data_IF_052871704825
#
_entry.id   IF_052871704825
#
_cell.length_a   1.000
_cell.length_b   1.000
_cell.length_c   1.000
_cell.angle_alpha   90.00
_cell.angle_beta   90.00
_cell.angle_gamma   90.00
#
_symmetry.space_group_name_H-M   'P 1'
#
loop_
_entity.id
_entity.type
_entity.pdbx_description
1 polymer ?
#
# COMPACT_ATOMS: atom_id res chain seq x y z
N UNK A 1 -7.26 20.48 3.72
CA UNK A 1 -8.52 19.59 3.45
C UNK A 1 -8.56 19.28 2.04
N UNK A 2 -9.17 18.29 1.82
CA UNK A 2 -9.36 17.80 0.18
C UNK A 2 -11.13 17.94 -0.20
N UNK A 3 -11.04 19.24 -1.14
CA UNK A 3 -11.67 19.55 -1.89
C UNK A 3 -12.63 18.58 -3.20
N UNK A 4 -13.84 18.13 -2.73
CA UNK A 4 -14.35 17.08 -3.70
C UNK A 4 -15.75 18.01 -4.20
N UNK A 5 -16.83 17.41 -5.44
CA UNK A 5 -17.63 17.52 -5.52
C UNK A 5 -18.84 16.71 -4.31
N UNK A 6 -19.54 17.28 -4.16
CA UNK A 6 -20.68 16.54 -3.14
C UNK A 6 -21.12 15.21 -4.12
N UNK A 7 -21.49 15.22 -5.23
CA UNK A 7 -22.06 14.44 -6.39
C UNK A 7 -21.02 13.38 -6.52
N UNK A 8 -19.58 13.59 -6.25
CA UNK A 8 -18.81 12.58 -6.60
C UNK A 8 -18.96 10.89 -5.83
N UNK A 9 -17.96 9.90 -6.15
CA UNK A 9 -18.54 8.75 -5.09
C UNK A 9 -16.96 8.58 -3.73
N UNK A 10 -16.98 7.91 -3.34
CA UNK A 10 -16.11 7.71 -1.96
C UNK A 10 -14.99 7.20 -3.16
N UNK A 11 -15.04 6.51 -4.34
CA UNK A 11 -13.78 5.96 -5.14
C UNK A 11 -13.15 7.01 -5.21
N UNK A 12 -14.11 8.40 -6.15
CA UNK A 12 -13.27 9.73 -6.47
C UNK A 12 -12.61 10.14 -4.86
N UNK A 13 -13.27 10.24 -4.01
CA UNK A 13 -12.40 10.96 -2.95
C UNK A 13 -11.29 10.01 -2.37
N UNK A 14 -10.85 8.96 -2.69
CA UNK A 14 -9.83 8.01 -2.42
C UNK A 14 -9.08 8.15 -3.21
N UNK A 15 -9.66 8.94 -4.41
CA UNK A 15 -8.56 9.24 -5.38
C UNK A 15 -8.15 11.01 -5.31
N UNK A 16 -8.91 11.24 -4.89
CA UNK A 16 -8.23 12.71 -4.44
C UNK A 16 -7.72 12.92 -2.88
N UNK A 17 -8.07 12.29 -2.28
CA UNK A 17 -7.02 11.99 -0.87
C UNK A 17 -5.91 11.68 -1.33
N UNK A 18 -5.55 10.46 -1.91
CA UNK A 18 -4.17 10.12 -2.45
C UNK A 18 -3.53 11.40 -3.30
N UNK A 19 -4.21 11.85 -4.59
CA UNK A 19 -3.73 12.86 -5.09
C UNK A 19 -2.84 13.98 -4.29
N UNK A 20 -4.21 14.05 -3.21
CA UNK A 20 -3.49 15.47 -2.27
C UNK A 20 -2.12 15.39 -1.20
N UNK A 21 -2.36 13.69 -1.16
CA UNK A 21 -1.32 13.17 0.26
C UNK A 21 -0.09 12.32 -0.01
N UNK A 22 0.62 12.58 -1.71
CA UNK A 22 1.38 11.75 -2.23
C UNK A 22 2.55 11.12 -1.16
N UNK A 23 2.78 11.79 -0.67
CA UNK A 23 3.58 11.25 0.57
C UNK A 23 3.47 10.85 1.54
N UNK A 24 2.31 10.96 1.90
CA UNK A 24 1.46 9.85 2.85
C UNK A 24 0.97 8.73 2.71
N UNK A 25 0.40 8.62 1.01
CA UNK A 25 -0.52 7.78 1.06
C UNK A 25 0.05 6.92 -0.62
N UNK A 26 1.34 6.33 -0.44
CA UNK A 26 1.76 5.67 -1.30
C UNK A 26 1.06 4.78 -1.86
N UNK A 27 0.12 3.95 -1.58
CA UNK A 27 -0.74 2.78 -2.02
C UNK A 27 -1.70 3.53 -3.04
N UNK A 28 -2.06 2.16 -4.21
CA UNK A 28 -3.19 2.48 -4.88
C UNK A 28 -4.18 2.87 -3.90
N UNK A 29 -5.14 4.23 -4.34
CA UNK A 29 -6.49 4.32 -4.06
C UNK A 29 -7.77 3.43 -3.47
N UNK A 30 -7.57 2.32 -4.17
CA UNK A 30 -8.09 1.22 -3.76
C UNK A 30 -7.89 0.25 -2.35
N UNK A 31 -6.56 0.39 -1.93
CA UNK A 31 -6.09 0.16 -0.43
C UNK A 31 -6.86 1.02 0.41
N UNK A 32 -7.24 2.44 0.59
CA UNK A 32 -7.85 2.84 1.22
C UNK A 32 -9.22 2.41 1.67
N UNK A 33 -9.16 2.46 3.50
CA UNK A 33 -10.27 2.17 3.63
C UNK A 33 -10.44 3.88 4.40
N UNK A 34 -12.06 4.12 4.04
CA UNK A 34 -12.77 5.19 4.69
C UNK A 34 -13.65 5.00 5.62
N UNK A 35 -13.38 6.13 6.35
CA UNK A 35 -14.73 5.95 7.93
C UNK A 35 -15.04 7.13 8.04
N UNK A 36 -16.35 7.49 8.15
CA UNK A 36 -17.06 8.97 8.92
C UNK A 36 -16.07 8.96 10.28
N UNK A 37 -15.54 9.75 10.77
CA UNK A 37 -14.62 10.42 12.20
C UNK A 37 -15.97 10.68 12.70
N UNK A 38 -17.01 9.89 13.21
CA UNK A 38 -18.47 10.56 13.91
C UNK A 38 -18.39 9.76 15.11
N UNK A 39 -19.04 9.86 16.14
CA UNK A 39 -19.87 8.76 17.20
C UNK A 39 -20.44 10.25 17.92
N UNK A 40 -21.69 10.40 17.36
CA UNK A 40 -22.85 11.54 18.20
C UNK A 40 -21.98 13.08 17.61
N UNK A 41 -20.68 13.30 17.74
CA UNK A 41 -20.39 14.15 17.50
C UNK A 41 -19.46 14.30 16.29
N UNK A 42 -19.05 15.09 15.19
CA UNK A 42 -18.01 15.24 14.41
C UNK A 42 -16.60 14.84 15.25
N UNK A 43 -15.49 14.21 14.77
CA UNK A 43 -13.92 14.10 15.87
C UNK A 43 -13.77 16.02 15.56
N UNK A 44 -12.87 16.55 16.26
CA UNK A 44 -12.76 17.87 16.31
C UNK A 44 -10.76 17.58 16.67
N UNK A 45 -10.14 18.62 15.47
CA UNK A 45 -8.77 18.30 15.40
C UNK A 45 -7.82 18.07 17.23
N UNK A 46 -8.66 18.93 18.02
CA UNK A 46 -8.61 19.05 19.62
C UNK A 46 -8.54 17.81 20.10
N UNK A 47 -9.58 17.04 19.81
CA UNK A 47 -10.11 15.66 20.45
C UNK A 47 -8.46 15.28 21.10
N UNK A 48 -8.50 14.37 22.37
CA UNK A 48 -7.45 13.49 22.31
C UNK A 48 -7.35 12.22 21.41
N UNK A 49 -8.36 11.75 21.35
CA UNK A 49 -7.96 10.85 20.64
C UNK A 49 -7.19 11.02 19.05
N UNK A 50 -7.32 12.35 18.32
CA UNK A 50 -7.13 12.86 17.58
C UNK A 50 -5.31 12.91 17.62
N UNK A 51 -4.68 13.81 18.89
CA UNK A 51 -3.63 13.68 19.38
C UNK A 51 -3.23 12.60 19.71
N UNK A 52 -3.67 11.70 19.93
CA UNK A 52 -3.40 10.16 19.87
C UNK A 52 -2.91 9.57 18.72
N UNK A 53 -3.32 9.76 17.44
CA UNK A 53 -3.07 9.69 16.31
C UNK A 53 -1.78 10.06 15.68
N UNK A 54 -1.78 11.52 16.02
CA UNK A 54 -0.48 12.18 15.85
C UNK A 54 1.04 11.48 16.64
N UNK A 55 0.99 11.50 17.82
CA UNK A 55 1.90 9.99 18.41
C UNK A 55 2.02 8.96 18.28
N UNK A 56 1.14 8.02 17.10
CA UNK A 56 0.69 7.28 16.16
C UNK A 56 0.22 6.03 17.32
N UNK A 57 -0.38 6.52 18.40
CA UNK A 57 -1.50 5.73 18.91
C UNK A 57 -2.45 5.57 18.42
N UNK A 58 -2.96 4.20 18.56
CA UNK A 58 -4.47 4.46 17.99
C UNK A 58 -5.56 3.82 18.87
N UNK A 59 -6.03 4.80 19.62
CA UNK A 59 -6.76 4.92 20.52
C UNK A 59 -8.07 3.79 20.64
N UNK A 60 -8.92 3.48 21.57
CA UNK A 60 -9.76 2.42 21.71
C UNK A 60 -10.97 3.32 20.46
N UNK A 61 -11.31 4.67 20.76
CA UNK A 61 -12.33 5.07 20.37
C UNK A 61 -12.16 5.37 18.53
N UNK A 62 -11.27 5.80 18.64
CA UNK A 62 -10.71 5.60 17.06
C UNK A 62 -10.78 3.77 16.65
N UNK A 63 -10.60 2.84 17.08
CA UNK A 63 -11.09 1.50 16.75
C UNK A 63 -12.00 1.59 16.52
N UNK A 64 -12.93 1.65 17.21
CA UNK A 64 -14.47 1.65 17.12
C UNK A 64 -14.86 2.44 16.05
N UNK A 65 -14.64 3.60 15.63
CA UNK A 65 -15.34 4.03 14.56
C UNK A 65 -14.20 3.45 13.23
N UNK A 66 -13.29 2.58 13.12
CA UNK A 66 -12.79 2.14 12.13
C UNK A 66 -13.18 0.13 12.10
N UNK A 67 -14.66 0.06 12.36
CA UNK A 67 -15.16 -1.00 12.36
C UNK A 67 -15.73 -1.35 10.80
N UNK A 68 -15.45 -2.50 10.52
CA UNK A 68 -16.27 -2.77 9.08
C UNK A 68 -17.75 -2.37 8.86
N UNK A 69 -18.57 -2.40 9.67
CA UNK A 69 -20.19 -1.96 9.78
C UNK A 69 -19.83 -0.61 9.58
N UNK A 70 -18.77 -0.02 10.02
CA UNK A 70 -18.55 1.90 9.52
C UNK A 70 -18.02 2.00 8.42
N UNK A 71 -17.70 1.25 7.28
CA UNK A 71 -16.49 1.19 6.07
C UNK A 71 -17.74 1.82 5.49
N UNK A 72 -16.79 3.17 4.62
CA UNK A 72 -17.84 3.80 3.40
C UNK A 72 -17.59 2.96 1.88
N UNK A 73 -18.87 2.52 1.59
CA UNK A 73 -18.99 1.38 0.47
C UNK A 73 -18.32 2.55 -0.89
N UNK A 74 -17.31 1.88 -1.65
CA UNK A 74 -17.25 2.17 -2.68
C UNK A 74 -17.70 3.20 -3.57
N UNK A 75 -18.70 2.62 -3.88
CA UNK A 75 -19.23 3.30 -5.17
C UNK A 75 -20.27 4.39 -4.54
N UNK A 76 -20.52 4.47 -2.98
CA UNK A 76 -21.86 5.38 -2.54
C UNK A 76 -21.27 6.58 -3.02
N UNK A 77 -22.54 7.82 -3.35
CA UNK A 77 -22.26 8.68 -3.32
C UNK A 77 -22.19 9.86 -2.25
N UNK A 78 -21.73 10.93 -1.97
CA UNK A 78 -21.18 11.56 -0.82
C UNK A 78 -22.38 12.59 -0.69
N UNK A 79 -23.61 12.57 -1.80
CA UNK A 79 -24.50 13.21 -1.37
C UNK A 79 -25.70 12.23 -1.05
N UNK A 80 -25.46 11.19 -0.89
CA UNK A 80 -26.34 10.28 -0.62
C UNK A 80 -26.51 10.35 1.09
N UNK A 81 -27.53 10.33 1.69
CA UNK A 81 -27.90 10.81 3.22
C UNK A 81 -27.30 9.68 3.92
N UNK A 82 -27.25 8.34 3.37
CA UNK A 82 -27.06 7.34 3.89
C UNK A 82 -25.25 7.24 4.32
N UNK A 83 -24.66 8.16 3.50
CA UNK A 83 -23.42 8.36 3.70
C UNK A 83 -22.57 9.46 4.40
N UNK A 84 -23.33 10.52 3.91
CA UNK A 84 -22.66 11.30 5.28
C UNK A 84 -23.56 11.95 6.24
N UNK A 85 -24.94 11.98 5.86
CA UNK A 85 -26.03 12.37 6.61
C UNK A 85 -26.82 13.67 5.84
N UNK A 86 -27.98 13.45 6.41
CA UNK A 86 -28.21 14.77 5.91
C UNK A 86 -28.25 16.29 6.52
N UNK A 87 -28.36 16.93 5.69
CA UNK A 87 -27.71 18.56 6.19
C UNK A 87 -26.07 18.61 6.35
N UNK A 88 -25.28 18.11 5.77
CA UNK A 88 -24.24 17.54 5.52
C UNK A 88 -23.43 19.12 5.72
N UNK A 89 -22.78 20.09 6.83
CA UNK A 89 -22.40 21.28 6.78
C UNK A 89 -21.11 21.65 7.26
N UNK A 90 -20.22 21.14 6.74
CA UNK A 90 -18.08 21.07 7.15
C UNK A 90 -18.10 22.54 8.18
N UNK A 91 -18.12 22.08 9.31
CA UNK A 91 -17.33 23.15 10.14
C UNK A 91 -15.78 23.07 10.04
N UNK A 92 -15.23 24.08 10.20
CA UNK A 92 -13.65 24.53 10.29
C UNK A 92 -13.31 23.50 11.48
N UNK A 93 -11.82 22.74 11.20
CA UNK A 93 -11.38 21.76 12.19
C UNK A 93 -12.03 20.37 12.45
N UNK A 94 -13.60 20.56 11.75
CA UNK A 94 -13.82 18.91 12.21
C UNK A 94 -13.13 18.06 11.07
N UNK A 95 -12.71 16.83 11.63
CA UNK A 95 -12.47 15.76 11.18
C UNK A 95 -13.72 14.96 10.41
N UNK A 96 -14.23 14.76 9.31
CA UNK A 96 -14.88 14.01 8.39
C UNK A 96 -14.78 12.94 8.02
N UNK A 97 -13.83 12.21 7.88
CA UNK A 97 -13.37 11.23 7.26
C UNK A 97 -12.42 10.58 7.71
N UNK A 98 -12.07 9.15 8.50
CA UNK A 98 -10.49 8.65 9.25
C UNK A 98 -10.54 7.98 7.51
N UNK A 99 -8.99 7.75 7.93
CA UNK A 99 -8.46 7.08 6.47
C UNK A 99 -7.44 6.22 6.72
N UNK A 100 -7.98 4.90 6.89
CA UNK A 100 -7.83 3.67 6.82
C UNK A 100 -6.42 3.05 5.53
N UNK A 101 -5.48 1.77 6.17
CA UNK A 101 -5.23 1.10 4.90
C UNK A 101 -6.02 -0.48 5.01
N UNK A 102 -6.32 -1.01 4.18
CA UNK A 102 -6.47 -2.49 4.09
C UNK A 102 -5.28 -2.82 4.45
N UNK A 103 -6.05 -3.59 5.48
CA UNK A 103 -4.62 -4.95 5.79
C UNK A 103 -4.63 -6.34 4.97
N UNK A 104 -5.13 -6.00 4.02
CA UNK A 104 -5.13 -7.07 2.34
C UNK A 104 -3.89 -7.85 2.49
N UNK A 105 -3.29 -9.05 2.35
CA UNK A 105 -2.43 -9.63 1.61
C UNK A 105 -1.81 -8.87 0.35
N UNK A 106 -0.72 -8.89 -0.04
CA UNK A 106 0.13 -8.75 -1.34
C UNK A 106 0.38 -9.84 -1.95
N UNK A 107 0.81 -10.32 -2.93
CA UNK A 107 1.23 -11.20 -3.37
C UNK A 107 2.51 -10.41 -3.91
N UNK A 108 3.61 -10.80 -3.54
CA UNK A 108 4.94 -10.56 -4.25
C UNK A 108 5.37 -11.70 -4.85
N UNK A 109 5.77 -12.06 -6.49
CA UNK A 109 7.23 -12.47 -6.41
C UNK A 109 8.44 -12.14 -6.19
N UNK A 110 9.31 -13.02 -6.01
CA UNK A 110 11.03 -12.64 -5.09
C UNK A 110 11.81 -13.99 -5.84
N UNK A 111 12.68 -13.43 -6.82
CA UNK A 111 13.79 -14.78 -7.13
C UNK A 111 15.08 -14.27 -6.19
N UNK A 112 15.09 -15.53 -6.35
CA UNK A 112 16.69 -16.07 -5.06
C UNK A 112 17.98 -15.85 -6.62
N UNK A 113 18.44 -14.91 -6.66
CA UNK A 113 19.80 -14.26 -7.14
C UNK A 113 20.54 -15.45 -7.68
N UNK A 114 20.82 -16.74 -6.58
CA UNK A 114 22.26 -17.59 -6.56
C UNK A 114 21.13 -18.84 -7.65
N UNK A 115 19.62 -19.08 -7.77
CA UNK A 115 19.32 -20.58 -8.25
C UNK A 115 18.22 -19.88 -9.61
N UNK A 116 18.09 -18.47 -9.85
CA UNK A 116 16.64 -18.29 -10.63
C UNK A 116 15.66 -18.20 -10.25
N UNK A 117 15.64 -19.07 -9.00
CA UNK A 117 13.71 -19.37 -8.76
C UNK A 117 13.21 -18.68 -8.57
N UNK A 118 11.66 -18.17 -9.17
CA UNK A 118 10.80 -17.25 -8.53
C UNK A 118 9.94 -17.71 -7.21
N UNK A 119 9.93 -17.26 -6.22
CA UNK A 119 8.47 -17.49 -5.05
C UNK A 119 7.76 -16.56 -4.61
N UNK A 120 6.60 -17.44 -5.17
CA UNK A 120 5.73 -16.50 -5.23
C UNK A 120 4.95 -16.18 -3.14
N UNK A 121 5.13 -14.76 -2.71
CA UNK A 121 5.24 -14.70 -1.00
C UNK A 121 3.85 -13.79 -0.94
N UNK A 122 2.64 -14.46 0.15
CA UNK A 122 1.57 -13.26 0.45
C UNK A 122 1.93 -13.42 1.93
N UNK A 123 2.01 -11.28 1.74
CA UNK A 123 2.19 -11.16 3.05
C UNK A 123 0.97 -9.89 3.70
N UNK A 124 0.69 -9.75 4.46
CA UNK A 124 0.36 -8.12 4.65
C UNK A 124 1.41 -6.92 4.44
N UNK A 125 -0.02 -6.00 3.65
CA UNK A 125 1.07 -4.18 3.35
C UNK A 125 1.66 -3.85 4.54
N UNK A 126 1.06 -4.16 6.03
CA UNK A 126 1.45 -3.63 6.74
C UNK A 126 2.93 -4.16 7.85
N UNK A 127 3.05 -5.06 6.99
CA UNK A 127 4.18 -6.14 7.71
C UNK A 127 5.56 -6.01 7.49
N UNK A 128 6.38 -6.16 8.07
CA UNK A 128 7.94 -5.72 8.29
C UNK A 128 8.48 -6.35 7.32
N UNK A 129 9.55 -5.91 6.44
CA UNK A 129 10.71 -6.44 5.27
C UNK A 129 11.40 -8.02 6.06
N UNK A 130 11.43 -7.53 7.43
CA UNK A 130 11.86 -8.93 8.29
C UNK A 130 10.67 -9.87 8.32
N UNK A 131 9.04 -10.22 8.32
CA UNK A 131 8.12 -10.80 7.98
C UNK A 131 8.32 -11.46 6.66
N UNK A 132 8.54 -10.67 6.16
CA UNK A 132 9.35 -11.51 4.07
C UNK A 132 9.67 -11.89 4.01
N UNK A 133 11.18 -11.48 4.87
CA UNK A 133 12.51 -12.46 5.11
C UNK A 133 12.12 -14.05 5.48
N UNK A 134 11.64 -14.09 6.78
CA UNK A 134 10.76 -15.40 7.44
C UNK A 134 9.87 -16.06 6.24
N UNK A 135 8.60 -15.65 5.66
CA UNK A 135 8.15 -15.76 4.85
C UNK A 135 9.07 -16.37 3.46
N UNK A 136 9.74 -15.74 3.19
CA UNK A 136 10.35 -16.54 1.62
C UNK A 136 11.34 -17.77 2.36
N UNK A 137 12.54 -17.43 3.54
CA UNK A 137 12.61 -18.77 3.83
C UNK A 137 12.17 -19.73 4.55
N UNK A 138 10.50 -19.40 4.61
CA UNK A 138 9.42 -20.50 4.84
C UNK A 138 9.39 -21.16 3.70
N UNK A 139 9.26 -20.66 2.75
CA UNK A 139 8.58 -21.11 1.29
C UNK A 139 10.11 -21.76 0.65
N UNK A 140 11.30 -21.44 0.79
CA UNK A 140 12.50 -21.81 0.23
C UNK A 140 13.27 -22.93 1.10
N UNK A 141 12.97 -23.95 2.31
CA UNK A 141 13.64 -24.22 2.76
C UNK A 141 15.13 -25.24 2.83
N UNK A 142 15.04 -25.68 1.46
CA UNK A 142 16.07 -26.08 1.31
C UNK A 142 17.55 -25.34 0.78
N UNK A 143 16.59 -24.41 0.21
CA UNK A 143 17.46 -23.15 -0.47
C UNK A 143 18.44 -22.36 0.76
N UNK A 144 17.35 -22.24 1.44
CA UNK A 144 17.68 -20.63 2.57
C UNK A 144 17.89 -21.12 3.93
N UNK A 145 18.83 -21.97 4.05
CA UNK A 145 19.50 -22.53 5.78
C UNK A 145 20.00 -21.92 6.73
N UNK A 146 20.37 -20.33 6.26
CA UNK A 146 20.63 -19.44 6.51
C UNK A 146 19.56 -18.49 7.63
N UNK A 147 19.55 -18.30 8.71
CA UNK A 147 18.80 -17.54 9.39
C UNK A 147 17.72 -16.25 8.72
N UNK A 148 16.77 -16.38 8.51
CA UNK A 148 15.77 -15.10 7.74
C UNK A 148 16.88 -13.62 7.69
N UNK A 149 17.08 -13.68 9.38
CA UNK A 149 17.72 -12.04 9.53
C UNK A 149 19.53 -11.92 7.94
N UNK A 150 20.12 -13.11 7.77
CA UNK A 150 21.09 -13.26 6.80
C UNK A 150 20.72 -12.68 5.51
N UNK A 151 19.66 -12.85 5.14
CA UNK A 151 18.39 -12.46 3.75
C UNK A 151 19.21 -11.10 3.82
N UNK A 152 19.73 -10.79 2.44
CA UNK A 152 19.40 -8.76 1.85
C UNK A 152 18.34 -9.21 0.48
N UNK A 153 17.39 -8.34 0.91
CA UNK A 153 16.03 -7.92 -0.40
C UNK A 153 16.92 -6.84 -1.04
N UNK A 154 16.56 -7.06 -2.09
CA UNK A 154 16.76 -6.15 -2.94
C UNK A 154 15.59 -5.37 -3.73
N UNK A 155 14.81 -4.68 -4.20
CA UNK A 155 13.87 -4.47 -5.14
C UNK A 155 14.51 -4.52 -6.80
N UNK A 156 13.46 -5.62 -6.90
CA UNK A 156 13.94 -5.61 -8.51
C UNK A 156 13.28 -4.95 -9.72
N UNK A 157 13.11 -3.60 -9.74
CA UNK A 157 13.26 -2.60 -10.10
C UNK A 157 13.84 -1.80 -11.05
N UNK A 158 14.62 -1.61 -12.00
CA UNK A 158 15.19 -0.40 -12.63
C UNK A 158 13.91 -0.08 -13.70
N UNK A 159 13.18 1.01 -13.34
CA UNK A 159 12.18 1.93 -14.31
C UNK A 159 11.35 0.72 -14.44
N UNK A 160 11.04 -0.19 -14.54
CA UNK A 160 10.26 -1.19 -14.78
C UNK A 160 10.71 -2.58 -13.92
N UNK A 161 9.76 -3.73 -13.40
CA UNK A 161 9.80 -4.41 -12.57
C UNK A 161 10.18 -5.55 -13.05
N UNK A 162 11.51 -6.53 -12.86
CA UNK A 162 11.64 -7.27 -13.48
C UNK A 162 10.44 -8.49 -13.36
N UNK A 163 10.26 -9.55 -14.90
CA UNK A 163 9.52 -10.35 -15.02
C UNK A 163 10.10 -11.78 -15.38
N UNK A 164 10.11 -12.77 -15.21
CA UNK A 164 10.37 -14.17 -15.19
C UNK A 164 10.69 -14.26 -16.78
N UNK A 165 10.01 -13.41 -17.35
CA UNK A 165 10.65 -14.17 -18.83
C UNK A 165 11.50 -12.39 -19.38
N UNK A 166 12.02 -12.12 -18.24
CA UNK A 166 13.35 -11.35 -18.94
C UNK A 166 14.37 -12.10 -18.64
N UNK A 167 15.49 -11.51 -19.68
CA UNK A 167 16.62 -12.44 -20.13
C UNK A 167 17.84 -12.45 -19.12
N UNK A 168 17.27 -11.22 -18.15
CA UNK A 168 18.23 -11.31 -16.49
C UNK A 168 17.89 -12.34 -15.87
N UNK A 169 16.40 -12.65 -15.88
CA UNK A 169 16.09 -13.49 -15.14
C UNK A 169 16.37 -15.32 -15.48
N UNK A 170 16.28 -15.12 -16.90
CA UNK A 170 16.73 -16.64 -17.44
C UNK A 170 18.53 -16.82 -17.54
N UNK A 171 18.99 -15.73 -17.36
CA UNK A 171 20.52 -16.28 -16.73
C UNK A 171 21.03 -16.78 -15.01
N UNK A 172 20.16 -16.26 -14.63
CA UNK A 172 19.68 -16.34 -13.26
C UNK A 172 19.57 -18.11 -13.04
N UNK A 173 18.79 -18.59 -14.05
CA UNK A 173 18.01 -20.15 -13.81
C UNK A 173 19.38 -20.45 -14.66
N UNK A 174 20.37 -20.45 -15.36
CA UNK A 174 21.71 -21.10 -15.88
C UNK A 174 22.84 -20.94 -14.67
N UNK A 175 22.62 -20.10 -13.82
CA UNK A 175 23.67 -20.03 -12.78
C UNK A 175 24.38 -18.93 -12.95
N UNK A 176 23.89 -18.02 -14.06
CA UNK A 176 25.18 -16.80 -14.67
C UNK A 176 24.30 -15.42 -13.61
N UNK A 177 25.15 -14.91 -13.60
CA UNK A 177 24.94 -13.53 -12.21
C UNK A 177 25.20 -12.36 -14.09
N UNK A 178 23.89 -11.85 -14.24
CA UNK A 178 24.45 -10.42 -15.38
C UNK A 178 24.24 -9.08 -15.05
N UNK A 179 24.93 -8.21 -15.94
CA UNK A 179 25.42 -6.86 -14.92
C UNK A 179 23.74 -6.16 -14.66
N UNK A 180 22.62 -6.74 -15.21
CA UNK A 180 21.19 -6.05 -14.84
C UNK A 180 21.05 -6.48 -13.74
N UNK A 181 21.23 -7.63 -13.32
CA UNK A 181 21.27 -8.23 -11.90
C UNK A 181 21.99 -7.54 -10.45
N UNK A 182 23.64 -7.66 -10.97
CA UNK A 182 24.55 -6.74 -10.11
C UNK A 182 24.07 -5.48 -9.79
N UNK A 183 23.89 -4.78 -10.98
CA UNK A 183 23.40 -3.19 -10.81
C UNK A 183 21.77 -3.03 -10.07
N UNK A 184 20.89 -4.31 -9.25
CA UNK A 184 20.39 -4.17 -8.29
C UNK A 184 20.18 -4.36 -7.15
N UNK A 185 21.77 -5.04 -6.90
CA UNK A 185 22.29 -5.82 -5.74
C UNK A 185 22.85 -4.19 -5.23
N UNK A 186 22.37 -2.88 -4.99
CA UNK A 186 23.38 -1.52 -4.85
C UNK A 186 22.25 -1.49 -3.09
N UNK A 187 23.58 -0.79 -2.58
CA UNK A 187 22.91 -0.18 -1.14
C UNK A 187 21.78 0.49 -1.62
N UNK A 188 21.69 1.37 -2.24
CA UNK A 188 20.31 1.98 -2.60
C UNK A 188 19.07 1.61 -3.06
N UNK A 189 19.13 0.20 -3.42
CA UNK A 189 17.98 -1.24 -3.41
C UNK A 189 17.76 -1.68 -2.98
N UNK A 190 18.51 -2.06 -1.63
CA UNK A 190 18.82 -2.73 -0.33
C UNK A 190 17.31 -2.25 0.54
N UNK A 191 16.55 -3.34 0.66
CA UNK A 191 15.13 -3.27 1.51
C UNK A 191 15.94 -3.02 3.25
N UNK A 192 15.48 -2.36 3.99
CA UNK A 192 15.84 -1.95 5.45
C UNK A 192 14.88 -3.05 6.09
N UNK A 193 15.87 -3.88 6.79
CA UNK A 193 15.49 -4.72 7.70
C UNK A 193 13.80 -4.43 9.05
N UNK A 194 14.04 -3.49 8.84
CA UNK A 194 12.54 -2.45 9.79
C UNK A 194 11.73 -1.51 9.29
N UNK A 195 12.09 -1.69 7.94
CA UNK A 195 11.00 -1.23 7.34
C UNK A 195 9.57 -1.59 7.17
N UNK A 196 8.26 -1.16 7.30
CA UNK A 196 7.42 -1.35 7.04
C UNK A 196 7.30 -1.57 5.13
N UNK A 197 6.61 -2.42 4.52
CA UNK A 197 6.31 -2.46 3.51
C UNK A 197 5.63 -1.17 3.01
N UNK A 198 4.49 -0.93 3.50
CA UNK A 198 3.92 0.22 3.30
C UNK A 198 4.33 1.60 3.22
N UNK A 199 5.62 1.53 3.62
CA UNK A 199 6.04 2.85 4.41
C UNK A 199 7.13 2.89 3.12
N UNK A 200 7.44 1.90 1.88
CA UNK A 200 8.83 2.05 1.17
C UNK A 200 8.30 2.58 0.16
N UNK A 201 8.73 3.81 -0.61
CA UNK A 201 8.23 4.49 -1.82
C UNK A 201 8.47 3.84 -2.83
N UNK A 202 9.47 2.79 -2.70
CA UNK A 202 9.85 2.27 -3.49
C UNK A 202 8.87 0.54 -4.16
N UNK A 203 8.80 0.34 -3.39
CA UNK A 203 7.74 -1.14 -3.20
C UNK A 203 6.40 -1.08 -3.69
N UNK A 204 5.75 0.58 -3.92
CA UNK A 204 4.48 0.48 -4.16
C UNK A 204 4.07 1.53 -5.23
N UNK A 205 4.75 1.90 -5.63
CA UNK A 205 4.62 2.96 -6.91
C UNK A 205 3.60 2.15 -7.87
N UNK A 206 2.62 3.15 -7.85
CA UNK A 206 1.26 3.06 -8.97
C UNK A 206 1.90 3.07 -10.56
N UNK A 207 1.59 1.59 -11.02
CA UNK A 207 2.16 1.38 -12.81
C UNK A 207 1.42 2.92 -13.29
N UNK A 208 1.98 3.32 -14.20
CA UNK A 208 1.48 4.66 -14.76
C UNK A 208 0.28 3.99 -15.91
N UNK A 209 -0.82 4.69 -15.56
CA UNK A 209 -1.97 4.24 -16.11
C UNK A 209 -1.87 4.09 -17.88
N UNK A 210 -2.02 2.52 -18.09
CA UNK A 210 -1.68 2.11 -19.53
C UNK A 210 -3.00 3.07 -20.82
N UNK A 211 -2.26 3.77 -21.40
CA UNK A 211 -3.40 4.49 -21.94
C UNK A 211 -4.11 3.63 -22.83
N UNK A 212 -5.47 3.43 -22.76
CA UNK A 212 -5.87 2.76 -23.72
C UNK A 212 -5.87 3.60 -24.93
N UNK A 213 -5.32 2.43 -26.15
CA UNK A 213 -5.66 2.59 -27.58
C UNK A 213 -6.68 3.34 -27.89
N UNK A 214 -6.52 3.87 -28.75
CA UNK A 214 -7.46 4.62 -29.81
C UNK A 214 -8.69 3.35 -30.69
N UNK A 215 -9.42 3.47 -30.25
CA UNK A 215 -9.99 2.74 -31.60
C UNK A 215 -10.01 2.75 -32.68
N UNK A 216 -9.42 1.79 -33.23
CA UNK A 216 -9.62 1.78 -34.92
C UNK A 216 -11.52 2.09 -35.09
N UNK A 217 -11.72 2.75 -35.87
CA UNK A 217 -13.01 2.64 -36.68
C UNK A 217 -12.65 2.12 -37.99
N UNK A 218 -13.43 1.30 -38.54
CA UNK A 218 -13.39 0.87 -39.76
C UNK A 218 -13.85 2.27 -40.77
#
# INVERSE_FOLDING_TARGET
PVKIKISASVQDLKEHIREKAPDLIRLGAHMLKLYLARDGRWLNSGDDDIKALQRKEVPDGIKNLMQEQKLLGPFAKLSDHACIGKYFNPVPEDIHILVGLSEREVAMECVVVCDGRTLPVKIKISAFVQDLKEHIREKAPDLIRLGAHMLKLYLARDGRWLNSGDDDIKALQRKEVPDGIKNLMQEQKLLGPFAKLSDDRKIFQSRPRRHSYPRRTV
#
